data_IF_468800628780
#
_entry.id   IF_468800628780
#
_cell.length_a   1.000
_cell.length_b   1.000
_cell.length_c   1.000
_cell.angle_alpha   90.00
_cell.angle_beta   90.00
_cell.angle_gamma   90.00
#
_symmetry.space_group_name_H-M   'P 1'
#
loop_
_entity.id
_entity.type
_entity.pdbx_description
1 polymer ?
#
# COMPACT_ATOMS: atom_id res chain seq x y z
N UNK A 1 -12.21 -17.18 12.13
CA UNK A 1 -11.28 -16.09 11.45
C UNK A 1 -11.01 -16.41 10.06
N UNK A 2 -12.04 -16.51 9.46
CA UNK A 2 -12.01 -16.67 7.94
C UNK A 2 -10.68 -16.62 7.10
N UNK A 3 -10.16 -17.59 6.85
CA UNK A 3 -8.75 -17.58 5.90
C UNK A 3 -8.59 -16.46 5.22
N UNK A 4 -9.90 -15.73 3.98
CA UNK A 4 -9.58 -14.69 3.33
C UNK A 4 -9.61 -13.68 3.55
N UNK A 5 -9.93 -12.62 5.07
CA UNK A 5 -9.48 -11.49 5.47
C UNK A 5 -8.42 -11.34 6.42
N UNK A 6 -7.08 -12.08 5.85
CA UNK A 6 -5.46 -12.21 5.60
C UNK A 6 -5.23 -11.02 4.91
N UNK A 7 -5.80 -11.05 3.73
CA UNK A 7 -5.02 -10.45 2.19
C UNK A 7 -5.84 -9.94 1.71
N UNK A 8 -7.79 -9.70 2.16
CA UNK A 8 -7.73 -8.75 1.53
C UNK A 8 -8.98 -7.84 2.38
N UNK A 9 -10.03 -7.23 2.79
CA UNK A 9 -10.83 -6.64 3.34
C UNK A 9 -12.09 -7.45 3.24
N UNK A 10 -12.57 -7.70 4.88
CA UNK A 10 -13.81 -8.61 4.70
C UNK A 10 -15.19 -8.09 4.13
N UNK A 11 -15.58 -9.35 2.83
CA UNK A 11 -17.04 -8.79 1.79
C UNK A 11 -17.58 -8.22 2.71
N UNK A 12 -18.75 -7.93 2.42
CA UNK A 12 -20.16 -7.75 2.45
C UNK A 12 -19.96 -6.77 4.17
N UNK A 13 -18.92 -6.00 4.05
CA UNK A 13 -18.64 -5.26 5.61
C UNK A 13 -18.47 -3.81 4.92
N UNK A 14 -19.02 -2.41 5.36
CA UNK A 14 -18.70 -1.27 5.54
C UNK A 14 -17.50 -0.21 6.29
N UNK A 15 -16.42 -1.23 5.50
CA UNK A 15 -15.35 0.10 6.67
C UNK A 15 -15.83 1.40 6.99
N UNK A 16 -15.29 1.64 7.93
CA UNK A 16 -15.41 3.42 8.30
C UNK A 16 -13.84 3.75 7.91
N UNK A 17 -13.91 5.16 7.11
CA UNK A 17 -13.32 6.26 7.10
C UNK A 17 -12.71 6.56 8.27
N UNK A 18 -11.05 6.48 8.70
CA UNK A 18 -10.56 7.62 8.60
C UNK A 18 -9.57 8.38 7.83
N UNK A 19 -9.77 9.72 8.07
CA UNK A 19 -8.73 10.52 6.94
C UNK A 19 -7.55 10.82 7.45
N UNK A 20 -6.63 10.99 6.53
CA UNK A 20 -5.37 11.48 6.98
C UNK A 20 -4.93 13.05 6.54
N UNK A 21 -4.93 12.31 5.23
CA UNK A 21 -4.56 13.54 4.02
C UNK A 21 -2.94 14.48 4.26
N UNK A 22 -2.02 12.93 4.69
CA UNK A 22 -0.39 13.54 4.02
C UNK A 22 0.19 12.97 3.24
N UNK A 23 1.09 13.96 2.42
CA UNK A 23 1.99 13.27 2.16
C UNK A 23 3.17 12.81 2.87
N UNK A 24 3.19 11.66 2.17
CA UNK A 24 4.68 10.81 2.81
C UNK A 24 5.90 11.10 1.85
N UNK A 25 6.05 11.59 0.84
CA UNK A 25 7.05 12.21 -0.10
C UNK A 25 6.50 13.27 -0.98
N UNK A 26 7.21 14.09 -0.72
CA UNK A 26 6.94 15.13 -2.22
C UNK A 26 8.12 15.58 -2.60
N UNK A 27 8.69 15.39 -3.93
CA UNK A 27 9.88 16.10 -4.54
C UNK A 27 9.38 16.84 -6.04
N UNK A 28 10.16 16.95 -6.88
CA UNK A 28 9.84 17.81 -7.91
C UNK A 28 9.64 16.52 -9.24
N UNK A 29 9.92 15.62 -8.88
CA UNK A 29 9.40 14.52 -9.86
C UNK A 29 8.11 13.76 -9.31
N UNK A 30 8.18 13.22 -7.87
CA UNK A 30 7.15 12.20 -7.49
C UNK A 30 6.79 12.73 -5.95
N UNK A 31 4.71 12.24 -6.09
CA UNK A 31 4.34 12.60 -4.90
C UNK A 31 3.84 11.25 -5.02
N UNK A 32 3.97 10.84 -3.61
CA UNK A 32 3.11 10.06 -2.64
C UNK A 32 2.61 10.33 -1.36
N UNK A 33 0.97 10.16 -1.31
CA UNK A 33 -0.19 10.70 -0.78
C UNK A 33 -0.42 9.84 0.24
N UNK A 34 -0.55 9.77 1.43
CA UNK A 34 -1.66 8.48 2.18
C UNK A 34 -2.70 9.36 2.54
N UNK A 35 -4.35 9.22 1.76
CA UNK A 35 -5.32 10.06 1.44
C UNK A 35 -6.12 10.34 2.55
N UNK A 36 -6.36 9.06 2.94
CA UNK A 36 -7.49 8.53 4.12
C UNK A 36 -7.17 6.51 4.40
N UNK A 37 -7.47 6.24 5.34
CA UNK A 37 -7.45 4.95 5.75
C UNK A 37 -8.92 4.33 5.87
N UNK A 38 -9.58 2.95 5.48
CA UNK A 38 -10.62 2.68 5.72
C UNK A 38 -10.26 1.21 6.83
N UNK A 39 -11.34 1.40 7.74
CA UNK A 39 -11.04 0.59 8.78
C UNK A 39 -11.98 -0.66 8.69
N UNK A 40 -11.72 -1.64 9.64
CA UNK A 40 -12.48 -2.97 9.70
C UNK A 40 -12.01 -3.70 11.01
N UNK A 41 -12.98 -4.89 11.27
CA UNK A 41 -12.72 -5.37 12.48
C UNK A 41 -11.12 -6.14 12.27
N UNK A 42 -10.98 -6.70 11.46
CA UNK A 42 -10.19 -7.73 10.88
C UNK A 42 -8.60 -6.77 10.69
N UNK A 43 -8.58 -5.63 9.98
CA UNK A 43 -7.53 -4.75 9.71
C UNK A 43 -8.29 -3.24 9.30
N UNK A 44 -6.87 -2.81 8.12
CA UNK A 44 -7.40 -1.73 7.65
C UNK A 44 -6.91 -1.06 6.41
N UNK A 45 -7.35 -1.01 5.12
CA UNK A 45 -6.81 -0.54 3.89
C UNK A 45 -6.75 0.73 4.26
N UNK A 46 -4.97 1.02 3.82
CA UNK A 46 -4.10 1.99 3.47
C UNK A 46 -4.80 2.45 2.06
N UNK A 47 -5.23 3.39 1.54
CA UNK A 47 -5.48 4.33 0.57
C UNK A 47 -4.71 5.58 0.00
N UNK A 48 -3.51 5.03 -1.02
CA UNK A 48 -2.79 6.05 -1.49
C UNK A 48 -3.01 6.28 -3.04
N UNK A 49 -2.15 8.01 -3.20
CA UNK A 49 -2.80 8.61 -4.18
C UNK A 49 -0.83 8.57 -4.96
N UNK A 50 -0.16 8.62 -5.83
CA UNK A 50 0.99 8.63 -6.10
C UNK A 50 0.33 9.39 -7.59
N UNK A 51 1.89 10.49 -7.99
CA UNK A 51 1.78 11.40 -9.14
C UNK A 51 3.36 11.06 -9.49
N UNK A 52 3.34 11.41 -11.13
CA UNK A 52 5.33 11.29 -11.55
C UNK A 52 5.05 12.05 -12.61
N UNK A 53 6.00 12.81 -12.47
CA UNK A 53 6.74 13.58 -13.78
C UNK A 53 7.87 12.88 -14.53
N UNK A 54 7.64 12.93 -15.72
CA UNK A 54 8.52 12.31 -16.54
C UNK A 54 10.07 13.57 -16.53
N UNK A 55 9.90 14.72 -16.20
CA UNK A 55 11.12 16.02 -16.35
C UNK A 55 11.88 15.51 -17.63
N UNK A 56 13.00 15.33 -17.43
CA UNK A 56 14.69 14.65 -18.40
C UNK A 56 14.28 13.68 -18.76
N UNK A 57 13.96 12.74 -18.41
CA UNK A 57 14.09 11.36 -18.39
C UNK A 57 13.44 10.94 -19.87
N UNK A 58 14.58 10.03 -20.65
CA UNK A 58 14.25 9.87 -21.86
C UNK A 58 12.40 8.81 -22.14
N UNK A 59 12.24 9.27 -23.40
CA UNK A 59 10.93 8.90 -23.34
C UNK A 59 10.52 7.04 -23.13
N UNK A 60 11.87 6.32 -23.65
CA UNK A 60 11.59 5.28 -23.72
C UNK A 60 11.73 4.41 -21.98
N UNK A 61 13.22 4.87 -21.38
CA UNK A 61 12.88 5.02 -19.84
C UNK A 61 11.91 5.16 -19.16
N UNK A 62 11.04 6.35 -19.34
CA UNK A 62 9.40 6.24 -18.62
C UNK A 62 8.48 5.65 -18.86
N UNK A 63 8.32 4.96 -20.41
CA UNK A 63 7.69 3.90 -20.86
C UNK A 63 7.85 2.68 -19.91
N UNK A 64 9.10 2.19 -19.69
CA UNK A 64 9.60 1.44 -19.61
C UNK A 64 9.40 1.06 -17.68
N UNK A 65 9.42 2.49 -17.21
CA UNK A 65 9.17 2.76 -15.78
C UNK A 65 7.66 2.69 -15.72
N UNK A 66 6.77 3.28 -16.32
CA UNK A 66 5.47 2.90 -16.34
C UNK A 66 4.98 1.49 -16.39
N UNK A 67 5.19 0.80 -17.53
CA UNK A 67 5.12 -0.55 -17.56
C UNK A 67 4.88 -1.57 -16.28
N UNK A 68 6.35 -1.02 -15.57
CA UNK A 68 6.23 -1.85 -14.26
C UNK A 68 5.16 -1.07 -12.98
N UNK A 69 4.90 -0.45 -13.49
CA UNK A 69 3.51 -0.05 -12.60
C UNK A 69 1.79 -0.39 -12.96
N UNK A 70 1.73 -0.94 -14.07
CA UNK A 70 1.14 -1.52 -14.90
C UNK A 70 0.85 -2.91 -15.00
N UNK A 71 1.46 -3.26 -15.51
CA UNK A 71 2.05 -4.53 -15.80
C UNK A 71 2.48 -5.03 -14.39
N UNK A 72 1.78 -5.87 -13.51
CA UNK A 72 2.33 -6.65 -12.89
C UNK A 72 2.80 -8.18 -12.89
N UNK A 73 3.31 -7.84 -14.05
CA UNK A 73 4.00 -9.53 -14.56
C UNK A 73 4.51 -10.10 -13.51
N UNK A 74 4.18 -11.26 -13.42
CA UNK A 74 4.51 -11.81 -12.72
C UNK A 74 5.55 -12.74 -12.75
N UNK A 75 5.87 -13.02 -14.04
CA UNK A 75 7.56 -13.04 -14.34
C UNK A 75 8.47 -12.35 -14.17
N UNK A 76 8.00 -10.93 -13.85
CA UNK A 76 9.14 -9.87 -13.83
C UNK A 76 9.66 -10.28 -12.12
N UNK A 77 11.09 -10.69 -12.26
CA UNK A 77 11.33 -10.28 -10.56
C UNK A 77 11.52 -8.89 -10.55
N UNK A 78 11.35 -8.30 -9.17
CA UNK A 78 11.29 -6.98 -8.61
C UNK A 78 12.59 -6.74 -8.63
N UNK A 79 13.18 -5.18 -8.75
CA UNK A 79 14.31 -5.00 -9.05
C UNK A 79 14.53 -3.62 -7.29
N UNK A 80 15.51 -3.76 -7.50
CA UNK A 80 15.58 -1.78 -6.14
C UNK A 80 15.12 -0.91 -6.70
N UNK A 81 14.77 -0.54 -7.97
CA UNK A 81 13.78 0.39 -8.54
C UNK A 81 12.60 0.13 -8.17
N UNK A 82 12.07 -0.59 -7.68
CA UNK A 82 10.49 -0.66 -7.82
C UNK A 82 10.09 -0.27 -6.47
N UNK A 83 8.81 0.20 -6.97
CA UNK A 83 7.39 1.06 -5.80
C UNK A 83 7.56 0.04 -4.72
N UNK A 84 7.97 0.04 -3.59
CA UNK A 84 7.85 -0.79 -2.54
C UNK A 84 7.13 -0.01 -1.31
N UNK A 85 6.35 -0.61 -0.74
CA UNK A 85 5.55 -0.23 0.63
C UNK A 85 5.64 -1.02 1.71
N UNK A 86 5.51 -0.24 3.12
CA UNK A 86 5.99 -1.21 4.42
C UNK A 86 5.44 -0.54 5.35
N UNK A 87 5.06 -1.17 6.64
CA UNK A 87 4.98 -0.19 7.92
C UNK A 87 5.98 -1.09 8.90
N UNK A 88 6.09 0.00 10.11
CA UNK A 88 7.18 -0.20 11.07
C UNK A 88 6.70 -0.27 12.13
N UNK A 89 6.19 -0.50 13.61
CA UNK A 89 5.55 -0.91 14.39
C UNK A 89 6.58 -0.39 15.75
N UNK A 90 6.12 0.33 16.71
CA UNK A 90 7.52 0.71 17.55
C UNK A 90 8.02 -0.65 18.46
N UNK A 91 7.04 -1.51 18.46
CA UNK A 91 7.55 -3.19 19.06
C UNK A 91 8.49 -3.64 18.20
N UNK A 92 9.11 -3.03 16.85
CA UNK A 92 10.18 -3.51 16.11
C UNK A 92 9.74 -4.26 14.96
N UNK A 93 8.10 -4.86 14.95
CA UNK A 93 7.81 -5.62 14.28
C UNK A 93 7.08 -4.84 13.26
N UNK A 94 6.57 -5.54 11.76
CA UNK A 94 6.10 -4.53 10.58
C UNK A 94 5.97 -5.46 9.41
N UNK A 95 5.72 -5.61 8.30
CA UNK A 95 5.56 -5.58 7.11
C UNK A 95 5.85 -4.90 5.52
N UNK A 96 5.90 -5.65 4.84
CA UNK A 96 6.49 -5.05 3.21
C UNK A 96 5.74 -5.67 2.37
N UNK A 97 5.25 -5.03 1.05
CA UNK A 97 5.19 -5.63 -0.02
C UNK A 97 6.31 -6.11 -0.79
N UNK A 98 7.58 -6.16 -0.49
CA UNK A 98 8.68 -6.75 -1.05
C UNK A 98 8.75 -8.17 -0.74
N UNK A 99 7.98 -9.95 -1.55
CA UNK A 99 7.99 -10.49 -1.08
C UNK A 99 6.82 -11.26 -0.98
N UNK A 100 5.59 -10.26 -1.02
CA UNK A 100 4.40 -11.11 -1.55
C UNK A 100 4.71 -11.27 -2.62
N UNK A 101 4.47 -12.39 -2.82
CA UNK A 101 3.98 -12.81 -4.54
C UNK A 101 2.69 -12.80 -5.20
N UNK A 102 2.82 -12.29 -6.44
CA UNK A 102 1.74 -11.53 -7.02
C UNK A 102 0.67 -12.80 -6.59
N UNK A 103 -0.55 -12.89 -7.16
CA UNK A 103 -1.24 -14.33 -6.60
C UNK A 103 -1.31 -15.16 -7.46
N UNK A 104 -0.99 -16.43 -6.89
CA UNK A 104 -1.00 -17.90 -7.10
C UNK A 104 0.31 -18.21 -7.51
N UNK A 105 0.53 -19.27 -6.69
CA UNK A 105 1.80 -20.24 -6.71
C UNK A 105 3.23 -19.91 -5.77
N UNK A 106 3.09 -20.43 -4.79
CA UNK A 106 3.98 -20.66 -3.73
C UNK A 106 3.55 -21.63 -2.98
N UNK A 107 4.28 -22.90 -2.85
CA UNK A 107 3.79 -23.93 -2.45
C UNK A 107 3.06 -23.19 -0.93
N UNK A 108 2.12 -23.91 -0.19
CA UNK A 108 1.41 -23.16 1.03
C UNK A 108 2.46 -23.47 2.12
N UNK A 109 3.15 -21.93 2.53
CA UNK A 109 3.98 -21.66 3.96
C UNK A 109 3.13 -21.40 4.52
N UNK A 110 2.53 -22.34 5.42
CA UNK A 110 1.87 -22.18 6.91
C UNK A 110 1.73 -21.15 7.56
N UNK A 111 0.43 -20.39 7.02
CA UNK A 111 0.02 -19.26 8.16
C UNK A 111 1.03 -18.28 8.35
N UNK A 112 0.63 -17.00 7.36
CA UNK A 112 1.86 -15.74 7.25
C UNK A 112 1.16 -15.52 8.62
N UNK A 113 2.79 -15.49 9.17
CA UNK A 113 3.03 -14.44 10.34
C UNK A 113 2.26 -13.25 10.55
N UNK A 114 1.53 -12.58 11.46
CA UNK A 114 0.98 -11.47 11.12
C UNK A 114 2.61 -10.17 11.81
N UNK A 115 2.69 -8.91 11.28
CA UNK A 115 1.72 -8.27 10.59
C UNK A 115 1.85 -8.35 9.09
N UNK A 116 0.74 -8.38 8.27
CA UNK A 116 0.75 -9.03 6.61
C UNK A 116 0.72 -7.66 6.07
N UNK A 117 0.98 -7.07 4.75
CA UNK A 117 0.67 -5.64 3.99
C UNK A 117 0.61 -6.33 2.87
N UNK A 118 -0.68 -6.20 1.78
CA UNK A 118 -0.63 -6.77 0.61
C UNK A 118 -1.60 -5.55 -0.11
N UNK A 119 -1.07 -5.82 -1.39
CA UNK A 119 -1.52 -5.05 -2.16
C UNK A 119 -2.61 -5.23 -2.64
N UNK A 120 -4.18 -4.83 -2.51
CA UNK A 120 -5.70 -5.58 -3.15
C UNK A 120 -6.13 -4.57 -4.70
N UNK A 121 -5.75 -3.83 -4.67
CA UNK A 121 -6.31 -2.96 -5.88
C UNK A 121 -5.05 -1.83 -6.64
N UNK A 122 -5.14 -1.47 -7.55
CA UNK A 122 -4.39 -0.78 -8.11
C UNK A 122 -4.94 0.17 -9.19
N UNK A 123 -4.87 1.63 -9.49
CA UNK A 123 -5.62 2.09 -10.71
C UNK A 123 -4.30 2.93 -11.29
N UNK A 124 -4.12 3.41 -12.44
CA UNK A 124 -3.38 4.28 -13.21
C UNK A 124 -3.48 4.61 -14.34
N UNK A 125 -3.58 5.93 -14.17
CA UNK A 125 -3.25 6.94 -15.73
C UNK A 125 -2.18 6.68 -15.95
N UNK A 126 -1.54 7.42 -17.36
CA UNK A 126 -0.52 7.69 -17.54
C UNK A 126 -0.36 8.56 -18.98
N UNK A 127 0.46 9.10 -19.10
CA UNK A 127 1.05 10.23 -20.67
C UNK A 127 2.35 9.70 -20.97
N UNK A 128 2.43 10.69 -22.10
CA UNK A 128 4.08 11.14 -22.07
C UNK A 128 4.69 12.05 -21.31
N UNK A 129 3.60 12.81 -20.05
CA UNK A 129 4.46 13.74 -19.25
C UNK A 129 4.32 13.23 -17.75
N UNK A 130 2.99 12.59 -17.55
CA UNK A 130 2.29 12.43 -16.29
C UNK A 130 2.04 11.33 -15.83
N UNK A 131 2.63 10.48 -15.11
CA UNK A 131 1.58 9.49 -14.36
C UNK A 131 0.92 9.74 -13.05
N UNK A 132 0.11 9.10 -12.72
CA UNK A 132 -0.93 9.23 -11.58
C UNK A 132 -1.39 7.83 -11.37
N UNK A 133 -1.89 7.69 -10.21
CA UNK A 133 -2.23 5.94 -9.48
C UNK A 133 -2.72 6.26 -8.23
N UNK A 134 -3.67 5.35 -8.01
CA UNK A 134 -3.87 4.92 -6.89
C UNK A 134 -3.77 3.65 -6.57
N UNK A 135 -3.52 3.67 -5.14
CA UNK A 135 -2.75 2.11 -4.68
C UNK A 135 -3.54 2.18 -3.06
N UNK A 136 -4.34 0.57 -2.82
CA UNK A 136 -5.13 -0.13 -2.07
C UNK A 136 -3.75 -0.85 -1.22
N UNK A 137 -3.94 -0.50 -0.15
CA UNK A 137 -3.19 -1.67 0.90
C UNK A 137 -3.81 -2.05 1.26
N UNK A 138 -4.09 -3.71 1.75
CA UNK A 138 -4.40 -4.24 3.67
C UNK A 138 -3.55 -4.58 3.94
N UNK A 139 -3.76 -3.99 5.14
CA UNK A 139 -2.65 -4.40 6.79
C UNK A 139 -3.68 -5.61 7.30
N UNK A 140 -3.05 -6.39 7.89
CA UNK A 140 -3.65 -7.19 8.71
C UNK A 140 -2.68 -8.02 9.21
N UNK A 141 -2.91 -7.90 10.75
CA UNK A 141 -4.33 -7.47 11.89
C UNK A 141 -4.85 -5.80 11.45
N UNK A 142 -5.22 -5.59 12.02
CA UNK A 142 -5.45 -3.89 13.08
C UNK A 142 -3.72 -3.53 13.11
N UNK A 143 -3.48 -2.33 13.43
CA UNK A 143 -2.23 -2.11 13.51
C UNK A 143 -2.60 -2.12 15.40
N UNK A 144 -1.68 -1.99 15.94
CA UNK A 144 -1.42 -1.77 17.56
C UNK A 144 -2.19 -0.01 17.59
N UNK A 145 -2.49 -0.08 19.12
CA UNK A 145 -3.34 1.29 19.14
C UNK A 145 -2.18 2.62 19.59
N UNK A 146 -1.19 2.22 18.67
CA UNK A 146 0.09 3.52 18.53
C UNK A 146 0.58 3.99 17.26
N UNK A 147 0.84 5.60 17.38
CA UNK A 147 1.67 5.85 16.28
C UNK A 147 2.28 5.12 15.47
N UNK A 148 2.21 4.81 14.33
CA UNK A 148 3.72 3.90 13.57
C UNK A 148 3.63 4.68 12.28
N UNK A 149 5.03 3.87 11.93
CA UNK A 149 5.37 4.50 10.59
C UNK A 149 4.89 3.65 9.37
N UNK A 150 4.15 4.65 8.21
CA UNK A 150 4.25 3.95 6.74
C UNK A 150 5.44 4.40 6.26
N UNK A 151 5.76 3.30 5.18
CA UNK A 151 7.51 3.44 4.81
C UNK A 151 7.25 3.19 3.33
N UNK A 152 7.74 3.99 2.34
CA UNK A 152 8.02 3.62 0.88
C UNK A 152 9.25 3.91 0.49
N UNK A 153 9.53 2.93 -0.57
CA UNK A 153 10.84 3.12 -1.74
C UNK A 153 9.90 3.22 -3.15
N UNK A 154 11.09 3.98 -3.49
CA UNK A 154 10.64 4.22 -5.07
C UNK A 154 11.98 4.96 -5.65
N UNK A 155 12.68 3.86 -5.72
CA UNK A 155 14.49 4.72 -6.21
C UNK A 155 14.39 5.00 -7.68
N UNK A 156 13.37 4.59 -8.61
CA UNK A 156 13.29 4.61 -9.69
C UNK A 156 13.37 6.19 -10.34
N UNK A 157 12.62 6.68 -8.89
CA UNK A 157 12.25 8.40 -9.02
C UNK A 157 13.05 8.81 -7.86
N UNK A 158 13.96 7.95 -7.69
CA UNK A 158 15.28 8.73 -6.76
C UNK A 158 14.44 9.47 -5.24
N UNK A 159 13.20 8.35 -5.06
CA UNK A 159 13.11 8.42 -3.82
C UNK A 159 14.02 6.89 -3.01
N UNK A 160 14.74 7.40 -2.05
CA UNK A 160 15.24 5.85 -1.41
C UNK A 160 14.70 5.22 -0.32
N UNK A 161 14.19 5.84 0.93
CA UNK A 161 13.64 5.33 1.64
C UNK A 161 12.49 6.91 2.12
N UNK A 162 10.91 6.69 2.39
CA UNK A 162 10.31 7.96 2.43
C UNK A 162 9.47 7.67 3.94
N UNK A 163 9.30 8.10 4.87
CA UNK A 163 8.49 7.93 6.09
C UNK A 163 7.15 8.77 6.21
N UNK A 164 6.00 7.95 6.87
CA UNK A 164 4.82 9.01 7.65
C UNK A 164 4.63 8.36 8.66
N UNK A 165 4.37 9.05 9.99
CA UNK A 165 3.58 8.73 10.88
C UNK A 165 2.15 8.46 10.95
N UNK A 166 1.29 7.15 10.98
CA UNK A 166 0.10 7.04 11.17
C UNK A 166 -0.64 6.89 12.69
N UNK A 167 -1.54 7.69 13.06
CA UNK A 167 -2.28 7.24 14.02
C UNK A 167 -3.41 5.58 13.96
N UNK A 168 -2.24 4.79 14.81
CA UNK A 168 -2.78 3.63 15.29
C UNK A 168 -4.28 3.44 15.89
N UNK A 169 -4.37 4.17 16.61
CA UNK A 169 -5.39 4.73 17.74
C UNK A 169 -6.71 5.18 16.93
N UNK A 170 -6.53 6.01 15.56
CA UNK A 170 -7.60 6.62 15.31
C UNK A 170 -8.19 5.70 14.49
N UNK A 171 -7.10 4.41 13.68
CA UNK A 171 -7.55 3.63 13.17
C UNK A 171 -8.37 2.36 13.62
N UNK A 172 -7.83 1.82 14.90
CA UNK A 172 -9.22 1.23 15.91
C UNK A 172 -10.03 1.58 16.29
N UNK A 173 -10.09 2.91 16.80
CA UNK A 173 -11.36 3.50 16.95
C UNK A 173 -12.51 3.30 16.20
N UNK A 174 -12.20 3.68 14.72
CA UNK A 174 -12.53 3.75 13.41
C UNK A 174 -13.02 2.28 13.07
N UNK A 175 -12.33 1.31 13.42
CA UNK A 175 -12.46 -0.09 13.43
C UNK A 175 -13.79 -0.68 14.14
N UNK A 176 -14.20 -0.54 15.00
CA UNK A 176 -15.03 -0.60 15.83
C UNK A 176 -16.60 0.01 15.75
N UNK A 177 -16.64 0.78 14.68
CA UNK A 177 -17.85 1.28 13.93
C UNK A 177 -17.70 0.85 12.52
N UNK A 178 -17.05 -0.11 12.21
CA UNK A 178 -17.48 -0.79 10.93
C UNK A 178 -18.53 -1.82 11.10
N UNK A 179 -19.47 -1.84 9.93
CA UNK A 179 -20.63 -2.35 9.97
C UNK A 179 -20.81 -3.19 8.93
N UNK A 180 -21.73 -4.55 9.08
CA UNK A 180 -22.34 -5.37 7.70
C UNK A 180 -23.22 -4.14 6.63
N UNK A 181 -23.21 -4.64 5.49
CA UNK A 181 -24.50 -4.29 4.72
C UNK A 181 -25.10 -4.48 5.07
N UNK A 182 -25.58 -5.87 5.86
CA UNK A 182 -27.12 -6.33 5.56
C UNK A 182 -27.63 -6.51 7.04
N UNK A 183 -28.49 -6.63 7.76
CA UNK A 183 -28.87 -7.02 8.87
C UNK A 183 -30.41 -7.85 8.87
#
# INVERSE_FOLDING_TARGET
>A
MDVATRHRPPPETLGHPVPVQQFVTRTDRAVVALRHVIAFREGCALVLHLAARRGSMEEREWKDLLARQVDGDPARTPDDGDLRFGVRFPDGTGATTAGTVPHGRGPAADRPEPPLLTETDATSSSSERLYEGERRLWLWPLPPPVPFEFVIDWRALGIDTATATVDGSAIRRAAEQAMPYWT
#
